data_IF_065955194072
#
_entry.id   IF_065955194072
#
_cell.length_a   1.000
_cell.length_b   1.000
_cell.length_c   1.000
_cell.angle_alpha   90.00
_cell.angle_beta   90.00
_cell.angle_gamma   90.00
#
_symmetry.space_group_name_H-M   'P 1'
#
loop_
_entity.id
_entity.type
_entity.pdbx_description
1 polymer ?
#
# COMPACT_ATOMS: atom_id res chain seq x y z
N UNK A 1 -13.81 10.34 3.74
CA UNK A 1 -13.73 9.14 4.05
C UNK A 1 -11.89 9.16 3.76
N UNK A 2 -11.55 7.70 5.19
CA UNK A 2 -10.32 7.49 4.95
C UNK A 2 -9.66 6.61 3.89
N UNK A 3 -8.62 7.20 3.52
CA UNK A 3 -8.09 6.28 2.06
C UNK A 3 -6.99 5.45 2.49
N UNK A 4 -7.56 4.00 3.27
CA UNK A 4 -6.17 3.56 3.86
C UNK A 4 -5.98 2.00 2.98
N UNK A 5 -7.15 2.05 1.70
CA UNK A 5 -7.01 0.67 1.26
C UNK A 5 -6.03 0.28 0.01
N UNK A 6 -5.85 -0.88 -0.30
CA UNK A 6 -4.65 -1.03 -1.49
C UNK A 6 -5.00 -0.35 -2.61
N UNK A 7 -6.43 -0.16 -3.10
CA UNK A 7 -7.25 0.21 -3.99
C UNK A 7 -6.99 1.74 -4.05
N UNK A 8 -7.67 2.78 -2.92
CA UNK A 8 -6.82 3.64 -3.08
C UNK A 8 -5.15 4.23 -3.49
N UNK A 9 -4.54 3.36 -2.76
CA UNK A 9 -2.41 3.32 -2.81
C UNK A 9 -2.35 2.95 -4.68
N UNK A 10 -3.19 2.30 -5.53
CA UNK A 10 -3.25 1.91 -6.73
C UNK A 10 -3.41 3.21 -7.24
N UNK A 11 -4.56 3.82 -6.78
CA UNK A 11 -5.10 4.88 -7.63
C UNK A 11 -3.86 6.15 -7.73
N UNK A 12 -3.41 6.18 -6.72
CA UNK A 12 -2.31 7.38 -6.28
C UNK A 12 -1.31 7.05 -6.91
N UNK A 13 -0.69 5.75 -7.16
CA UNK A 13 0.21 5.34 -8.32
C UNK A 13 0.10 5.84 -9.42
N UNK A 14 -1.21 5.49 -10.08
CA UNK A 14 -1.33 5.71 -11.90
C UNK A 14 -1.66 7.41 -11.70
N UNK A 15 -2.37 7.97 -10.67
CA UNK A 15 -2.35 9.91 -10.80
C UNK A 15 -0.87 10.56 -10.91
N UNK A 16 0.02 8.99 -10.24
CA UNK A 16 1.28 9.81 -10.27
C UNK A 16 1.92 9.74 -11.46
N UNK A 17 1.26 8.48 -12.04
CA UNK A 17 2.26 8.21 -13.32
C UNK A 17 1.72 9.23 -14.61
N UNK A 18 0.60 8.94 -14.32
CA UNK A 18 -0.49 10.41 -15.69
C UNK A 18 0.36 11.61 -15.23
N UNK A 19 0.58 12.52 -14.30
CA UNK A 19 1.04 13.72 -14.26
C UNK A 19 2.91 13.61 -14.40
N UNK A 20 3.28 12.45 -14.73
CA UNK A 20 4.95 11.99 -15.22
C UNK A 20 4.82 12.30 -16.70
N UNK A 21 3.77 12.09 -17.29
CA UNK A 21 3.95 11.80 -18.64
C UNK A 21 3.25 12.99 -19.11
N UNK A 22 2.39 14.30 -18.45
CA UNK A 22 2.15 15.46 -18.94
C UNK A 22 3.20 16.09 -19.62
N UNK A 23 2.92 16.58 -21.00
CA UNK A 23 3.73 17.04 -21.87
C UNK A 23 3.69 18.90 -21.73
N UNK A 24 2.92 18.81 -21.01
CA UNK A 24 2.68 20.77 -20.40
C UNK A 24 3.54 21.13 -19.23
N UNK A 25 4.11 19.58 -18.67
CA UNK A 25 4.86 20.55 -17.52
C UNK A 25 6.37 20.85 -17.61
N UNK A 26 6.84 22.44 -17.44
CA UNK A 26 8.18 22.91 -17.15
C UNK A 26 9.18 22.08 -16.98
N UNK A 27 10.63 22.08 -17.17
CA UNK A 27 11.60 21.02 -16.77
C UNK A 27 11.50 21.38 -14.92
N UNK A 28 11.16 22.34 -14.37
CA UNK A 28 11.64 22.47 -12.57
C UNK A 28 10.20 21.20 -11.76
N UNK A 29 9.13 21.25 -13.07
CA UNK A 29 7.81 21.17 -12.38
C UNK A 29 8.49 19.63 -12.37
N UNK A 30 8.66 18.84 -13.57
CA UNK A 30 8.92 17.58 -14.15
C UNK A 30 9.96 17.08 -12.85
N UNK A 31 11.18 18.07 -12.71
CA UNK A 31 12.05 17.67 -11.39
C UNK A 31 11.37 17.46 -10.25
N UNK A 32 10.17 18.36 -9.81
CA UNK A 32 9.15 18.11 -8.44
C UNK A 32 8.31 16.92 -8.93
N UNK A 33 7.59 16.35 -10.06
CA UNK A 33 6.61 15.43 -10.23
C UNK A 33 7.82 13.91 -9.80
N UNK A 34 9.26 14.01 -10.40
CA UNK A 34 10.09 13.13 -10.38
C UNK A 34 10.66 12.57 -8.78
N UNK A 35 10.13 13.55 -7.68
CA UNK A 35 10.82 13.91 -6.53
C UNK A 35 9.60 13.21 -5.90
N UNK A 36 8.45 13.98 -6.02
CA UNK A 36 7.00 13.06 -5.62
C UNK A 36 6.70 11.97 -6.08
N UNK A 37 6.99 11.43 -6.70
CA UNK A 37 7.11 9.76 -7.19
C UNK A 37 8.05 8.66 -6.81
N UNK A 38 8.91 9.93 -6.39
CA UNK A 38 9.89 8.62 -5.60
C UNK A 38 9.45 8.67 -4.18
N UNK A 39 8.89 9.67 -3.46
CA UNK A 39 8.74 9.55 -2.29
C UNK A 39 7.12 8.80 -2.39
N UNK A 40 6.21 8.99 -3.23
CA UNK A 40 4.80 8.39 -3.66
C UNK A 40 5.69 6.61 -3.72
N UNK A 41 6.42 6.45 -4.00
CA UNK A 41 6.82 4.46 -4.42
C UNK A 41 7.47 4.24 -3.33
N UNK A 42 8.39 4.90 -2.25
CA UNK A 42 8.94 4.61 -1.20
C UNK A 42 7.94 3.99 -0.14
N UNK A 43 6.49 5.34 0.01
CA UNK A 43 5.35 5.26 0.83
C UNK A 43 4.52 4.07 0.68
N UNK A 44 4.52 3.82 -1.12
CA UNK A 44 3.98 2.33 -1.42
C UNK A 44 4.34 0.86 -0.87
N UNK A 45 5.23 1.30 -1.27
CA UNK A 45 6.68 0.09 -1.24
C UNK A 45 6.17 -0.63 0.96
N UNK A 46 6.39 0.51 1.66
CA UNK A 46 6.00 0.16 2.87
C UNK A 46 4.30 -0.09 3.00
N UNK A 47 3.74 -0.37 2.72
CA UNK A 47 2.28 -0.16 2.63
C UNK A 47 1.99 -1.58 1.77
N UNK A 48 2.98 -2.05 0.89
CA UNK A 48 2.97 -3.06 0.65
C UNK A 48 3.02 -4.30 1.25
N UNK A 49 4.42 -3.98 1.95
CA UNK A 49 5.63 -4.81 2.56
C UNK A 49 4.49 -5.76 4.07
N UNK A 50 4.00 -4.07 4.91
CA UNK A 50 2.65 -4.18 5.68
C UNK A 50 1.55 -5.36 5.14
N UNK A 51 1.17 -4.86 4.42
CA UNK A 51 -0.25 -6.27 3.23
C UNK A 51 0.57 -7.35 3.13
N UNK A 52 2.02 -7.58 2.66
CA UNK A 52 2.33 -9.06 2.68
C UNK A 52 2.30 -9.39 4.23
N UNK A 53 2.87 -8.88 5.12
CA UNK A 53 3.15 -9.14 6.33
C UNK A 53 1.81 -9.68 6.99
N UNK A 54 0.87 -9.18 6.61
CA UNK A 54 -0.84 -9.29 7.31
C UNK A 54 -0.80 -10.39 6.60
N UNK A 55 -0.69 -11.00 5.44
CA UNK A 55 -1.02 -12.30 4.38
C UNK A 55 -0.29 -13.44 4.81
N UNK A 56 1.18 -13.07 4.93
CA UNK A 56 1.50 -14.33 5.52
C UNK A 56 0.91 -14.46 6.65
N UNK A 57 0.68 -14.07 7.82
CA UNK A 57 -0.12 -14.04 9.16
C UNK A 57 -1.47 -14.84 8.41
N UNK A 58 -2.38 -14.39 7.61
CA UNK A 58 -3.29 -14.77 7.58
C UNK A 58 -3.16 -16.48 7.06
N UNK A 59 -2.05 -16.60 6.17
CA UNK A 59 -1.61 -17.77 5.51
C UNK A 59 -1.54 -18.86 6.87
N UNK A 60 -0.41 -18.23 7.12
CA UNK A 60 -0.33 -19.39 8.37
C UNK A 60 -1.13 -19.59 9.44
N UNK A 61 -2.22 -19.19 10.03
CA UNK A 61 -3.76 -19.04 10.29
C UNK A 61 -4.48 -20.36 9.68
N UNK A 62 -4.41 -20.03 8.37
CA UNK A 62 -4.91 -21.21 7.38
C UNK A 62 -4.56 -22.53 7.16
N UNK A 63 -3.45 -22.02 7.38
CA UNK A 63 -2.70 -23.77 7.38
C UNK A 63 -2.60 -24.50 8.96
N UNK A 64 -3.14 -23.91 9.75
CA UNK A 64 -2.92 -24.44 10.73
C UNK A 64 -1.46 -24.31 11.56
N UNK A 65 -0.74 -23.86 11.42
CA UNK A 65 0.66 -23.51 11.74
C UNK A 65 0.59 -22.35 12.53
N UNK A 66 -0.49 -21.62 12.93
CA UNK A 66 -0.76 -20.78 13.58
C UNK A 66 -1.92 -20.82 14.37
N UNK A 67 -2.18 -20.41 15.48
CA UNK A 67 -3.63 -20.01 15.88
C UNK A 67 -4.01 -18.95 16.15
N UNK A 68 -5.07 -18.61 15.86
CA UNK A 68 -5.23 -16.80 15.99
C UNK A 68 -5.55 -16.35 17.23
N UNK A 69 -5.77 -17.24 18.51
CA UNK A 69 -4.87 -16.34 19.79
C UNK A 69 -3.57 -16.29 19.93
N UNK A 70 -2.95 -16.92 19.05
CA UNK A 70 -1.27 -16.63 19.44
C UNK A 70 -0.88 -15.06 18.39
N UNK A 71 -2.05 -14.56 17.40
CA UNK A 71 -1.50 -13.55 16.85
C UNK A 71 -1.41 -12.54 17.48
N UNK A 72 -0.20 -11.26 17.11
CA UNK A 72 -0.38 -10.22 18.33
C UNK A 72 -1.47 -9.34 17.95
N UNK A 73 -1.88 -8.40 18.31
CA UNK A 73 -2.99 -8.01 18.34
C UNK A 73 -3.35 -6.89 17.58
N UNK A 74 -2.53 -6.54 16.37
CA UNK A 74 -2.06 -5.31 15.61
C UNK A 74 -2.36 -6.17 14.31
N UNK A 75 -2.57 -7.79 14.44
CA UNK A 75 -3.13 -8.45 13.26
C UNK A 75 -4.57 -8.55 13.61
N UNK A 76 -4.92 -8.37 14.87
CA UNK A 76 -6.43 -9.57 15.25
C UNK A 76 -7.79 -8.31 14.86
N UNK A 77 -7.89 -8.16 13.33
CA UNK A 77 -8.59 -7.78 12.70
C UNK A 77 -10.27 -8.60 12.34
N UNK A 78 -10.70 -8.11 13.47
CA UNK A 78 -12.40 -8.73 13.33
C UNK A 78 -12.50 -9.40 12.09
N UNK A 79 -12.79 -10.74 12.16
CA UNK A 79 -13.27 -11.42 11.10
C UNK A 79 -14.05 -11.01 9.72
N UNK A 80 -13.76 -11.00 8.71
CA UNK A 80 -14.22 -10.34 7.23
C UNK A 80 -15.37 -11.02 7.72
N UNK A 81 -16.39 -10.67 7.86
CA UNK A 81 -17.65 -11.01 7.59
C UNK A 81 -18.21 -11.37 6.05
N UNK A 82 -18.29 -12.00 5.54
CA UNK A 82 -18.47 -13.20 4.95
C UNK A 82 -20.35 -12.66 4.17
#
# INVERSE_FOLDING_TARGET
MAKNKLSDLNNHLFAQLERLNDDDLTADQVEKEIGRAKAISSIASQVIHSSKVTLEAMRLVASGDLREEELPDQFNHKRLQA
#
